data_IF_115057624494
#
_entry.id   IF_115057624494
#
_cell.length_a   1.000
_cell.length_b   1.000
_cell.length_c   1.000
_cell.angle_alpha   90.00
_cell.angle_beta   90.00
_cell.angle_gamma   90.00
#
_symmetry.space_group_name_H-M   'P 1'
#
loop_
_entity.id
_entity.type
_entity.pdbx_description
1 polymer ?
#
# COMPACT_ATOMS: atom_id res chain seq x y z
N UNK A 1 8.37 33.75 -11.78
CA UNK A 1 7.80 32.55 -10.58
C UNK A 1 7.66 31.33 -11.48
N UNK A 2 6.48 31.95 -12.54
CA UNK A 2 6.23 30.54 -13.30
C UNK A 2 7.34 29.74 -14.10
N UNK A 3 7.85 30.12 -14.71
CA UNK A 3 9.57 29.63 -14.84
C UNK A 3 9.98 28.76 -13.98
N UNK A 4 10.84 28.78 -12.59
CA UNK A 4 10.66 28.40 -11.84
C UNK A 4 10.18 27.25 -11.48
N UNK A 5 8.40 26.88 -11.35
CA UNK A 5 7.65 25.90 -11.48
C UNK A 5 7.81 24.95 -12.29
N UNK A 6 7.36 25.65 -14.07
CA UNK A 6 7.62 25.06 -14.56
C UNK A 6 9.03 24.26 -15.13
N UNK A 7 9.78 24.57 -15.05
CA UNK A 7 11.24 24.48 -15.00
C UNK A 7 11.44 22.92 -14.08
N UNK A 8 11.09 23.29 -12.62
CA UNK A 8 11.16 22.05 -11.57
C UNK A 8 10.47 20.94 -11.83
N UNK A 9 9.01 20.94 -12.34
CA UNK A 9 8.21 20.12 -12.40
C UNK A 9 9.20 19.29 -13.79
N UNK A 10 9.03 19.64 -14.97
CA UNK A 10 9.76 19.31 -15.73
C UNK A 10 10.96 18.54 -15.75
N UNK A 11 12.05 19.13 -14.62
CA UNK A 11 12.96 18.13 -14.34
C UNK A 11 12.76 16.94 -13.41
N UNK A 12 11.69 17.29 -12.77
CA UNK A 12 11.35 15.83 -12.20
C UNK A 12 10.60 14.81 -12.64
N UNK A 13 10.19 15.31 -13.73
CA UNK A 13 9.41 14.40 -14.83
C UNK A 13 10.71 13.38 -15.38
N UNK A 14 11.44 14.18 -15.93
CA UNK A 14 12.99 13.94 -16.71
C UNK A 14 13.66 12.89 -15.57
N UNK A 15 13.97 13.29 -14.18
CA UNK A 15 14.97 13.05 -13.71
C UNK A 15 14.27 12.06 -12.17
N UNK A 16 13.09 12.15 -11.77
CA UNK A 16 12.57 11.62 -11.10
C UNK A 16 12.86 11.85 -9.46
N UNK A 17 13.50 13.24 -9.15
CA UNK A 17 14.11 13.77 -8.11
C UNK A 17 13.66 15.46 -8.36
N UNK A 18 13.84 15.96 -7.29
CA UNK A 18 13.87 17.82 -7.37
C UNK A 18 15.02 18.03 -7.54
N UNK A 19 15.43 19.65 -8.25
CA UNK A 19 16.40 20.09 -8.71
C UNK A 19 16.86 20.73 -7.71
N UNK A 20 17.97 21.01 -7.57
CA UNK A 20 18.97 21.78 -6.40
C UNK A 20 18.49 23.27 -7.20
N UNK A 21 18.55 24.17 -6.46
CA UNK A 21 18.59 25.54 -6.51
C UNK A 21 19.69 26.14 -7.86
N UNK A 22 21.05 25.23 -7.47
CA UNK A 22 21.90 25.62 -8.98
C UNK A 22 21.46 25.06 -10.36
N UNK A 23 20.67 24.21 -10.26
CA UNK A 23 19.79 23.34 -11.18
C UNK A 23 18.79 24.58 -11.66
N UNK A 24 18.13 24.90 -10.94
CA UNK A 24 16.98 26.09 -10.87
C UNK A 24 17.29 27.34 -11.51
N UNK A 25 18.74 27.74 -11.01
CA UNK A 25 19.25 28.79 -11.34
C UNK A 25 19.50 28.77 -13.18
N UNK A 26 20.19 27.92 -13.65
CA UNK A 26 20.85 27.31 -14.47
C UNK A 26 19.27 27.44 -15.39
N UNK A 27 18.34 26.58 -15.20
CA UNK A 27 17.42 26.11 -15.94
C UNK A 27 16.46 27.99 -16.12
N UNK A 28 16.43 28.43 -15.24
CA UNK A 28 15.63 29.61 -15.48
C UNK A 28 16.23 30.88 -15.96
N UNK A 29 17.72 31.03 -16.34
CA UNK A 29 18.23 31.87 -16.50
C UNK A 29 18.60 32.47 -15.77
N UNK A 30 19.06 32.46 -14.22
CA UNK A 30 19.34 33.48 -13.05
C UNK A 30 20.47 33.01 -12.19
N UNK A 31 20.61 33.88 -11.26
CA UNK A 31 21.81 33.14 -10.34
C UNK A 31 21.22 32.83 -9.00
N UNK A 32 22.00 31.46 -8.44
CA UNK A 32 21.12 30.95 -7.74
C UNK A 32 20.88 31.57 -6.49
N UNK A 33 21.63 32.84 -6.49
CA UNK A 33 21.00 33.05 -4.82
C UNK A 33 19.53 34.48 -5.26
N UNK A 34 19.51 34.30 -6.59
CA UNK A 34 18.28 34.77 -6.98
C UNK A 34 17.34 34.16 -7.21
N UNK A 35 17.63 32.43 -7.22
CA UNK A 35 16.70 31.41 -7.28
C UNK A 35 16.47 31.20 -5.94
N UNK A 36 17.28 30.80 -4.85
CA UNK A 36 17.39 30.82 -3.70
C UNK A 36 15.98 31.91 -3.04
N UNK A 37 16.09 33.12 -3.09
CA UNK A 37 15.50 34.20 -2.75
C UNK A 37 13.89 34.02 -3.27
N UNK A 38 13.85 33.49 -4.85
CA UNK A 38 12.52 33.01 -5.17
C UNK A 38 11.77 32.67 -4.62
N UNK A 39 12.87 31.20 -4.58
CA UNK A 39 11.84 30.33 -3.95
C UNK A 39 11.30 29.95 -2.10
N UNK A 40 11.81 30.72 -1.83
CA UNK A 40 11.73 30.98 -0.35
C UNK A 40 10.59 32.38 -0.59
N UNK A 41 10.47 33.52 -1.55
CA UNK A 41 9.00 34.08 -1.82
C UNK A 41 8.06 33.50 -2.24
N UNK A 42 8.03 32.30 -3.00
CA UNK A 42 6.71 31.34 -3.05
C UNK A 42 6.80 30.56 -1.99
N UNK A 43 7.42 30.30 -1.27
CA UNK A 43 6.85 29.20 -0.14
C UNK A 43 6.49 29.88 0.56
N UNK A 44 6.60 31.34 1.20
CA UNK A 44 5.64 32.35 2.04
C UNK A 44 4.66 32.65 1.41
N UNK A 45 4.57 32.77 0.06
CA UNK A 45 3.06 32.71 -0.44
C UNK A 45 1.93 31.45 -0.93
N UNK A 46 2.70 30.46 -0.28
CA UNK A 46 2.37 29.53 -0.41
C UNK A 46 1.96 28.75 -2.06
N UNK A 47 2.86 29.43 -2.77
CA UNK A 47 2.89 28.80 -3.82
C UNK A 47 3.29 26.96 -4.41
N UNK A 48 4.39 27.00 -3.31
CA UNK A 48 5.22 25.82 -3.03
C UNK A 48 5.90 25.68 -2.05
N UNK A 49 6.01 24.17 -2.10
CA UNK A 49 6.30 24.11 -0.35
C UNK A 49 8.13 23.84 -0.86
N UNK A 50 8.89 24.47 -0.01
CA UNK A 50 10.44 24.83 0.23
C UNK A 50 11.20 24.48 1.54
N UNK A 51 11.78 22.97 1.72
CA UNK A 51 12.74 22.73 2.59
C UNK A 51 14.17 23.00 2.32
N UNK A 52 14.50 23.70 2.58
CA UNK A 52 15.88 24.42 3.01
C UNK A 52 16.72 22.93 3.67
N UNK A 53 16.38 22.61 4.63
CA UNK A 53 17.32 21.70 5.11
C UNK A 53 17.67 20.31 4.27
N UNK A 54 16.45 20.01 4.09
CA UNK A 54 15.94 18.55 3.39
C UNK A 54 16.54 19.13 1.70
N UNK A 55 16.38 20.32 0.99
CA UNK A 55 16.59 20.67 -0.13
C UNK A 55 15.83 20.37 -1.35
N UNK A 56 14.80 20.01 -0.73
CA UNK A 56 13.34 19.63 -1.29
C UNK A 56 12.43 20.37 -1.75
N UNK A 57 11.95 20.83 -3.28
CA UNK A 57 10.79 21.43 -3.59
C UNK A 57 10.14 20.88 -3.96
N UNK A 58 8.67 20.94 -3.18
CA UNK A 58 7.45 20.56 -3.56
C UNK A 58 6.70 21.79 -4.00
N UNK A 59 5.85 21.18 -5.15
CA UNK A 59 4.77 21.76 -5.88
C UNK A 59 3.42 20.99 -6.14
N UNK A 60 2.17 21.43 -6.01
CA UNK A 60 0.73 20.67 -6.13
C UNK A 60 1.40 19.66 -7.47
N UNK A 61 2.07 19.63 -8.76
CA UNK A 61 1.80 18.80 -9.67
C UNK A 61 3.32 17.80 -9.43
N UNK A 62 4.35 18.28 -8.45
CA UNK A 62 5.15 17.57 -7.86
C UNK A 62 4.96 16.09 -6.89
N UNK A 63 3.71 17.23 -6.06
CA UNK A 63 3.38 15.96 -4.66
C UNK A 63 2.48 15.16 -6.03
N UNK A 64 1.54 15.43 -6.76
CA UNK A 64 0.72 14.23 -7.64
C UNK A 64 1.56 13.58 -8.36
N UNK A 65 2.69 13.65 -8.45
CA UNK A 65 3.94 12.77 -9.49
C UNK A 65 4.59 11.94 -8.65
N UNK A 66 4.51 12.18 -7.25
CA UNK A 66 5.55 11.99 -6.27
C UNK A 66 4.60 11.16 -5.38
N UNK A 67 4.14 10.10 -5.44
CA UNK A 67 2.99 9.52 -4.27
C UNK A 67 3.77 8.63 -3.66
N UNK A 68 3.83 9.17 -2.57
CA UNK A 68 4.24 8.28 -1.03
C UNK A 68 4.76 7.30 -1.00
N UNK A 69 5.32 6.14 -0.46
CA UNK A 69 5.38 4.88 -0.63
C UNK A 69 4.92 3.88 0.76
N UNK A 70 4.20 3.31 0.89
CA UNK A 70 4.53 2.32 1.46
C UNK A 70 5.19 1.51 1.74
N UNK A 71 6.25 0.89 2.41
CA UNK A 71 6.91 -0.36 2.71
C UNK A 71 6.06 -1.44 3.15
N UNK A 72 6.17 -2.31 2.76
CA UNK A 72 5.10 -3.48 3.17
C UNK A 72 6.36 -5.00 2.87
N UNK A 73 6.52 -5.40 4.27
CA UNK A 73 7.03 -7.03 4.33
C UNK A 73 6.21 -7.79 3.61
N UNK A 74 7.18 -8.02 2.56
CA UNK A 74 6.91 -9.82 1.70
C UNK A 74 6.68 -11.38 2.78
N UNK A 75 5.54 -11.56 3.18
CA UNK A 75 5.47 -12.67 3.72
C UNK A 75 5.17 -13.65 3.63
N UNK A 76 6.01 -15.20 3.22
CA UNK A 76 5.63 -16.45 2.35
C UNK A 76 4.55 -16.78 1.76
N UNK A 77 4.28 -17.96 2.02
CA UNK A 77 2.85 -18.49 2.30
C UNK A 77 2.04 -18.19 3.54
N UNK A 78 0.58 -18.02 3.93
CA UNK A 78 -0.07 -17.60 4.91
C UNK A 78 0.41 -18.45 6.35
N UNK A 79 1.12 -17.32 7.16
CA UNK A 79 1.60 -17.96 8.02
C UNK A 79 1.10 -18.83 9.20
N UNK A 80 1.42 -19.66 9.68
CA UNK A 80 0.87 -20.22 11.00
C UNK A 80 1.20 -19.50 11.62
N UNK A 81 -0.02 -19.01 12.06
CA UNK A 81 0.37 -18.48 13.55
C UNK A 81 -0.21 -16.73 13.58
N UNK A 82 0.35 -15.82 14.87
CA UNK A 82 -0.22 -14.09 14.57
C UNK A 82 0.89 -13.61 13.75
N UNK A 83 0.49 -12.83 12.43
CA UNK A 83 1.51 -12.25 11.79
C UNK A 83 2.60 -10.97 12.16
N UNK A 84 2.56 -10.90 13.61
CA UNK A 84 3.63 -9.68 14.34
C UNK A 84 4.50 -11.00 14.42
N UNK A 85 4.98 -12.49 14.59
CA UNK A 85 5.98 -13.08 14.73
C UNK A 85 6.64 -13.11 13.17
N UNK A 86 5.72 -13.10 12.45
CA UNK A 86 6.14 -13.91 10.77
C UNK A 86 6.95 -12.49 10.28
N UNK A 87 6.59 -11.28 10.80
CA UNK A 87 7.16 -10.09 10.28
C UNK A 87 8.54 -9.69 10.42
N UNK A 88 9.24 -10.71 11.52
CA UNK A 88 10.08 -10.95 11.95
C UNK A 88 10.95 -11.75 11.10
N UNK A 89 10.58 -12.22 10.28
CA UNK A 89 11.20 -13.48 9.04
C UNK A 89 10.99 -12.94 7.52
N UNK A 90 10.35 -11.57 7.54
CA UNK A 90 9.81 -11.29 6.12
C UNK A 90 11.30 -11.53 5.62
N UNK A 91 10.85 -12.21 4.57
CA UNK A 91 11.38 -12.60 2.79
C UNK A 91 12.01 -10.94 2.22
N UNK A 92 11.46 -10.01 2.04
CA UNK A 92 11.77 -8.61 1.53
C UNK A 92 11.16 -7.98 1.85
N UNK A 93 11.28 -6.61 1.58
CA UNK A 93 10.35 -5.26 1.83
C UNK A 93 10.03 -4.90 0.71
N UNK A 94 9.19 -4.64 0.38
CA UNK A 94 8.29 -4.08 -0.64
C UNK A 94 7.96 -2.76 -0.61
N UNK A 95 7.95 -1.91 -1.56
CA UNK A 95 7.83 -0.43 -1.63
C UNK A 95 6.73 -0.16 -2.53
N UNK A 96 4.93 0.02 -2.47
CA UNK A 96 4.03 0.36 -2.70
C UNK A 96 3.72 1.56 -3.01
N UNK A 97 3.49 1.97 -4.18
CA UNK A 97 2.99 3.49 -4.33
C UNK A 97 1.72 3.73 -3.38
N UNK A 98 1.53 4.76 -2.67
CA UNK A 98 0.12 4.98 -1.70
C UNK A 98 -0.82 5.30 -2.67
N UNK A 99 -0.96 6.38 -3.73
CA UNK A 99 -2.03 6.03 -4.70
C UNK A 99 -2.63 5.31 -5.38
N UNK A 100 -1.82 3.93 -5.31
CA UNK A 100 -2.79 2.64 -5.90
C UNK A 100 -2.75 2.16 -5.09
N UNK A 101 -2.30 1.87 -3.55
CA UNK A 101 -2.35 0.83 -2.77
C UNK A 101 -2.76 1.35 -1.40
N UNK A 102 -2.67 2.71 -1.32
CA UNK A 102 -2.91 3.23 -0.21
C UNK A 102 -2.19 3.31 0.70
N UNK A 103 -1.75 4.47 1.56
CA UNK A 103 -0.86 4.63 2.84
C UNK A 103 -1.60 3.57 4.22
N UNK A 104 -0.45 3.36 5.19
CA UNK A 104 -1.00 2.87 6.74
C UNK A 104 0.22 1.20 6.84
N UNK A 105 -0.14 0.52 8.01
CA UNK A 105 0.35 -0.56 8.19
C UNK A 105 -0.58 -1.59 7.39
N UNK A 106 0.29 -2.86 6.82
CA UNK A 106 0.11 -3.86 5.60
C UNK A 106 1.18 -4.79 5.62
N UNK A 107 1.01 -6.04 4.82
CA UNK A 107 2.05 -6.73 4.13
C UNK A 107 1.29 -7.43 3.01
N UNK A 108 2.67 -8.28 2.16
CA UNK A 108 1.88 -8.91 1.10
C UNK A 108 2.01 -10.23 1.52
N UNK A 109 1.29 -11.12 1.54
CA UNK A 109 1.35 -12.41 1.18
C UNK A 109 1.58 -13.07 -0.10
N UNK A 110 2.27 -13.93 -0.57
CA UNK A 110 1.81 -14.82 -1.62
C UNK A 110 1.10 -15.80 -1.63
N UNK A 111 -0.30 -15.77 -1.81
CA UNK A 111 -1.54 -16.80 -2.10
C UNK A 111 -1.02 -17.99 -2.28
N UNK A 112 -1.94 -18.96 -1.98
CA UNK A 112 -1.50 -20.59 -1.72
C UNK A 112 -2.35 -21.27 -1.73
N UNK A 113 -3.09 -21.89 -3.23
CA UNK A 113 -4.27 -23.27 -3.46
C UNK A 113 -5.23 -22.43 -4.29
N UNK A 114 -6.19 -22.81 -4.01
CA UNK A 114 -7.22 -22.51 -5.49
C UNK A 114 -8.64 -21.90 -4.66
N UNK A 115 -8.53 -21.79 -3.12
CA UNK A 115 -9.87 -21.67 -2.69
C UNK A 115 -10.37 -20.10 -2.94
N UNK A 116 -9.57 -19.50 -3.34
CA UNK A 116 -10.33 -17.91 -3.79
C UNK A 116 -9.89 -17.17 -5.14
N UNK A 117 -10.14 -18.72 -6.46
CA UNK A 117 -10.01 -18.05 -7.19
C UNK A 117 -11.31 -17.37 -8.40
N UNK A 118 -12.41 -17.36 -7.64
CA UNK A 118 -13.40 -17.02 -8.03
C UNK A 118 -13.79 -15.11 -7.38
N UNK A 119 -13.09 -14.95 -6.78
CA UNK A 119 -12.16 -13.68 -6.46
C UNK A 119 -10.94 -13.06 -6.96
N UNK A 120 -10.62 -13.82 -7.80
CA UNK A 120 -9.56 -13.29 -8.74
C UNK A 120 -8.08 -13.13 -7.81
N UNK A 121 -7.78 -14.12 -7.23
CA UNK A 121 -6.65 -14.87 -6.50
C UNK A 121 -6.69 -16.26 -6.71
N UNK A 122 -5.38 -16.20 -7.15
CA UNK A 122 -4.49 -17.75 -8.12
C UNK A 122 -3.57 -18.04 -6.74
N UNK A 123 -3.16 -19.09 -7.11
CA UNK A 123 -1.57 -19.40 -6.28
C UNK A 123 -0.40 -19.27 -7.06
N UNK A 124 0.02 -18.93 -6.25
CA UNK A 124 1.28 -17.39 -6.29
C UNK A 124 0.82 -15.90 -6.65
N UNK A 125 -0.15 -15.54 -6.33
CA UNK A 125 -0.24 -14.21 -6.39
C UNK A 125 0.22 -13.35 -4.86
N UNK A 126 0.26 -12.14 -5.49
CA UNK A 126 0.81 -11.41 -4.08
C UNK A 126 -0.70 -10.67 -3.83
N UNK A 127 -0.79 -10.85 -2.20
CA UNK A 127 -2.21 -10.06 -1.57
C UNK A 127 -1.58 -8.76 -1.04
N UNK A 128 -2.02 -7.58 -1.06
CA UNK A 128 -2.02 -6.72 -0.20
C UNK A 128 -2.92 -6.73 0.62
N UNK A 129 -2.17 -6.53 2.18
CA UNK A 129 -3.09 -6.90 3.54
C UNK A 129 -3.42 -5.72 4.06
N UNK A 130 -4.18 -5.11 4.47
CA UNK A 130 -4.33 -4.23 5.19
C UNK A 130 -4.55 -4.34 7.01
N UNK A 131 -3.65 -3.90 7.90
CA UNK A 131 -4.03 -4.52 9.13
C UNK A 131 -4.85 -3.11 9.87
N UNK A 132 -4.96 -2.16 9.42
CA UNK A 132 -5.70 -1.06 9.77
C UNK A 132 -6.72 -0.69 9.42
N UNK A 133 -7.24 -1.93 8.94
CA UNK A 133 -8.89 -1.65 8.54
C UNK A 133 -9.85 -2.75 9.12
N UNK A 134 -10.80 -2.12 9.85
CA UNK A 134 -12.00 -3.11 10.18
C UNK A 134 -12.77 -4.31 8.71
N UNK A 135 -12.78 -5.59 9.20
CA UNK A 135 -13.16 -5.93 8.16
C UNK A 135 -14.75 -6.05 8.30
N UNK A 136 -15.48 -5.99 7.20
CA UNK A 136 -17.26 -6.14 6.95
C UNK A 136 -17.40 -7.52 5.86
N UNK A 137 -18.59 -7.95 6.12
CA UNK A 137 -19.12 -9.17 5.43
C UNK A 137 -18.79 -8.78 3.82
N UNK A 138 -18.31 -10.03 3.34
CA UNK A 138 -17.94 -9.82 1.67
C UNK A 138 -16.64 -9.34 2.26
N UNK A 139 -15.56 -8.83 2.57
CA UNK A 139 -14.39 -8.54 2.78
C UNK A 139 -13.60 -10.12 2.49
N UNK A 140 -12.51 -9.63 1.87
CA UNK A 140 -11.10 -11.25 2.12
C UNK A 140 -10.64 -10.88 3.10
N UNK A 141 -10.35 -11.76 3.93
CA UNK A 141 -9.56 -11.22 5.15
C UNK A 141 -8.66 -12.50 5.00
N UNK A 142 -7.34 -12.16 5.91
CA UNK A 142 -6.42 -12.96 6.62
C UNK A 142 -6.75 -13.57 7.97
N UNK A 143 -7.53 -14.45 8.29
CA UNK A 143 -7.91 -14.87 9.40
C UNK A 143 -7.22 -16.09 10.04
N UNK A 144 -7.26 -16.12 11.47
CA UNK A 144 -6.37 -16.93 12.50
C UNK A 144 -7.72 -17.43 12.83
N UNK A 145 -7.48 -19.33 13.44
CA UNK A 145 -8.21 -19.49 13.72
C UNK A 145 -7.70 -20.40 14.86
N UNK A 146 -8.86 -20.59 15.66
CA UNK A 146 -8.60 -21.29 17.44
C UNK A 146 -7.58 -22.43 17.21
N UNK A 147 -6.93 -22.72 16.07
CA UNK A 147 -6.41 -24.15 16.02
C UNK A 147 -4.43 -23.45 15.29
N UNK A 148 -4.73 -21.66 15.04
CA UNK A 148 -3.07 -21.53 15.01
C UNK A 148 -3.08 -21.04 13.69
N UNK A 149 -4.13 -21.92 12.94
CA UNK A 149 -3.88 -22.03 11.26
C UNK A 149 -4.95 -20.48 10.66
N UNK A 150 -3.70 -19.84 10.37
CA UNK A 150 -4.13 -18.91 9.25
C UNK A 150 -5.00 -19.09 7.98
N UNK A 151 -5.77 -18.47 7.29
CA UNK A 151 -6.21 -18.82 5.85
C UNK A 151 -7.11 -17.53 5.39
N UNK A 152 -6.88 -17.50 4.04
CA UNK A 152 -7.11 -16.46 3.32
C UNK A 152 -8.85 -16.84 2.90
N UNK A 153 -9.79 -16.11 3.30
CA UNK A 153 -11.36 -16.66 3.32
C UNK A 153 -11.68 -15.29 2.66
N UNK A 154 -13.34 -15.24 2.01
CA UNK A 154 -14.34 -14.01 2.27
C UNK A 154 -14.76 -14.17 3.94
N UNK A 155 -14.71 -13.11 4.64
CA UNK A 155 -15.77 -13.06 5.65
C UNK A 155 -17.36 -13.04 5.23
N UNK A 156 -17.62 -13.66 6.19
CA UNK A 156 -19.70 -14.13 5.84
C UNK A 156 -20.06 -13.14 7.32
N UNK A 157 -19.38 -12.64 7.93
CA UNK A 157 -19.74 -11.78 9.44
C UNK A 157 -19.89 -13.27 10.40
N UNK A 158 -21.00 -12.84 11.40
CA UNK A 158 -21.28 -13.46 12.61
C UNK A 158 -22.80 -14.59 12.70
N UNK A 159 -22.61 -15.49 12.71
CA UNK A 159 -24.15 -15.98 12.79
C UNK A 159 -24.24 -15.83 13.89
N UNK A 160 -25.82 -14.88 13.80
CA UNK A 160 -26.41 -14.33 15.33
C UNK A 160 -27.14 -15.45 16.19
N UNK A 161 -27.08 -16.35 15.40
CA UNK A 161 -27.81 -18.06 16.15
C UNK A 161 -26.85 -18.72 17.12
N UNK A 162 -25.74 -18.46 17.06
CA UNK A 162 -24.61 -19.61 17.34
C UNK A 162 -23.38 -18.55 17.90
N UNK A 163 -23.11 -17.65 17.06
CA UNK A 163 -22.28 -16.67 17.62
C UNK A 163 -21.14 -17.40 16.94
N UNK A 164 -21.00 -17.64 15.95
CA UNK A 164 -19.70 -18.47 15.45
C UNK A 164 -19.11 -17.27 14.35
N UNK A 165 -18.27 -17.33 13.91
CA UNK A 165 -17.88 -16.05 12.44
C UNK A 165 -18.09 -17.19 11.07
N UNK A 166 -18.32 -16.87 10.02
CA UNK A 166 -18.26 -17.65 8.93
C UNK A 166 -17.08 -17.66 7.94
N UNK A 167 -16.47 -18.12 7.64
CA UNK A 167 -14.87 -17.68 6.24
C UNK A 167 -16.06 -18.66 5.04
N UNK A 168 -16.28 -17.95 3.92
CA UNK A 168 -16.53 -18.46 2.60
C UNK A 168 -15.25 -18.58 1.69
N UNK A 169 -15.75 -19.87 1.64
CA UNK A 169 -14.75 -20.21 -0.11
C UNK A 169 -15.01 -19.59 -1.20
N UNK A 170 -14.27 -19.16 -2.16
CA UNK A 170 -14.68 -18.37 -3.53
C UNK A 170 -14.23 -19.25 -4.66
N UNK A 171 -14.58 -20.51 -5.13
CA UNK A 171 -13.99 -21.37 -5.98
C UNK A 171 -15.78 -22.39 -5.80
N UNK A 172 -16.41 -21.69 -6.72
CA UNK A 172 -17.58 -22.63 -6.76
C UNK A 172 -17.49 -24.18 -7.52
N UNK A 173 -16.32 -24.37 -8.63
CA UNK A 173 -16.62 -25.68 -8.93
C UNK A 173 -15.89 -26.35 -8.23
N UNK A 174 -14.88 -26.12 -7.24
CA UNK A 174 -14.20 -27.19 -6.40
C UNK A 174 -15.01 -27.07 -4.69
N UNK A 175 -14.98 -25.92 -4.83
CA UNK A 175 -16.04 -25.85 -2.96
C UNK A 175 -16.99 -25.49 -3.25
N UNK A 176 -18.49 -25.87 -3.72
CA UNK A 176 -19.72 -25.33 -3.80
C UNK A 176 -20.10 -25.36 -2.34
N UNK A 177 -20.58 -23.92 -2.27
CA UNK A 177 -21.22 -23.27 -0.95
C UNK A 177 -20.16 -23.59 0.78
N UNK A 178 -18.82 -23.96 -0.35
CA UNK A 178 -18.16 -24.37 1.42
C UNK A 178 -17.70 -23.42 2.17
N UNK A 179 -18.20 -23.67 3.46
CA UNK A 179 -17.55 -22.32 4.84
C UNK A 179 -17.54 -23.11 5.92
N UNK A 180 -16.39 -22.59 6.57
CA UNK A 180 -15.94 -22.65 7.57
C UNK A 180 -16.71 -21.68 9.11
N UNK A 181 -17.04 -22.47 9.67
CA UNK A 181 -17.53 -22.00 11.36
C UNK A 181 -16.80 -22.00 11.90
N UNK A 182 -16.27 -20.72 13.07
CA UNK A 182 -15.29 -20.95 13.62
C UNK A 182 -15.55 -19.74 15.28
N UNK A 183 -15.48 -20.96 16.35
CA UNK A 183 -15.93 -20.04 17.66
C UNK A 183 -14.84 -18.84 17.90
N UNK A 184 -13.56 -19.02 17.54
CA UNK A 184 -12.75 -18.08 18.01
C UNK A 184 -11.78 -17.69 16.49
N UNK A 185 -11.92 -16.02 16.10
CA UNK A 185 -11.61 -15.77 15.09
C UNK A 185 -10.49 -14.33 15.27
N UNK A 186 -9.77 -14.63 14.73
CA UNK A 186 -8.58 -12.94 15.24
C UNK A 186 -8.55 -12.72 13.48
N UNK A 187 -9.01 -11.78 13.41
CA UNK A 187 -8.68 -10.83 12.12
C UNK A 187 -7.30 -10.33 11.60
N UNK A 188 -6.13 -10.47 10.93
CA UNK A 188 -4.90 -10.57 10.90
C UNK A 188 -5.16 -8.70 9.84
N UNK A 189 -5.78 -8.92 9.70
CA UNK A 189 -6.11 -8.08 8.45
C UNK A 189 -7.06 -8.31 7.02
N UNK A 190 -7.16 -7.28 6.25
CA UNK A 190 -8.16 -7.35 5.06
C UNK A 190 -7.25 -7.36 3.54
N UNK A 191 -8.06 -8.19 2.98
CA UNK A 191 -6.94 -7.85 1.19
C UNK A 191 -7.46 -6.61 0.42
N UNK A 192 -7.03 -5.65 -0.12
CA UNK A 192 -7.15 -4.82 -0.37
C UNK A 192 -6.89 -4.77 -2.52
N UNK A 193 -5.81 -5.32 -2.64
CA UNK A 193 -5.27 -5.36 -3.65
C UNK A 193 -4.20 -6.58 -4.18
N UNK A 194 -4.81 -7.23 -5.24
CA UNK A 194 -4.18 -8.57 -5.90
C UNK A 194 -3.18 -7.75 -6.67
N UNK A 195 -1.78 -8.39 -6.40
CA UNK A 195 -0.96 -8.59 -7.33
C UNK A 195 -0.70 -9.83 -8.47
N UNK A 196 -0.81 -9.83 -9.88
CA UNK A 196 -0.37 -10.94 -10.44
C UNK A 196 0.85 -10.84 -11.17
N UNK A 197 1.34 -12.08 -10.91
CA UNK A 197 2.99 -12.28 -11.90
C UNK A 197 2.80 -13.39 -12.99
N UNK A 198 2.84 -12.73 -14.29
CA UNK A 198 2.57 -13.11 -15.54
C UNK A 198 3.79 -14.27 -15.83
#
# INVERSE_FOLDING_TARGET
MDRIVAFAEKFYIEHYRTPSVSEIGAGAGISKATAYRYLMEMHEKGMISYDGAARKLTTDRISKLSPGVTVCPLLGSIPCGPVELEEEHAEEYISLPVSMFGGGEGYILKASGDSMEDAGISDGDYVVIRKDCEAREGDIIVALTGGNESTLKEYGGIDTGTGEAILRYRNREKYPDAEIRVKKLSIQGVAKNVIKML
#
